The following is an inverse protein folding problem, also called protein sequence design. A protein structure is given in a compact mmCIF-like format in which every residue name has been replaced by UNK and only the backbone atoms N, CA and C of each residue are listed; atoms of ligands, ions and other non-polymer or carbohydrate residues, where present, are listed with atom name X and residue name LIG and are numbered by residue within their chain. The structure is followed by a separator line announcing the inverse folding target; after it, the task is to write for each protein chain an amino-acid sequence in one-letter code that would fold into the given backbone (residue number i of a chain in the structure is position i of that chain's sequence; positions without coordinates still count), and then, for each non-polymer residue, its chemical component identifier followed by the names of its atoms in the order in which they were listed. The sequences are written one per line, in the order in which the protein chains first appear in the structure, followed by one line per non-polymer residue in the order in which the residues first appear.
data_IF_251177071747
#
_entry.id   IF_251177071747
#
_cell.length_a   1.000
_cell.length_b   1.000
_cell.length_c   1.000
_cell.angle_alpha   90.00
_cell.angle_beta   90.00
_cell.angle_gamma   90.00
#
_symmetry.space_group_name_H-M   'P 1'
#
loop_
_entity.id
_entity.type
_entity.pdbx_description
1 polymer ?
#
# COMPACT_ATOMS: atom_id res chain seq x y z
N UNK A 1 3.55 20.29 0.45
CA UNK A 1 4.76 20.47 1.82
C UNK A 1 5.34 21.47 1.13
N UNK A 2 6.13 22.41 1.96
CA UNK A 2 7.06 23.34 1.64
C UNK A 2 8.71 22.27 1.15
N UNK A 3 9.07 22.78 0.12
CA UNK A 3 9.97 22.46 -0.13
C UNK A 3 11.39 23.29 0.15
N UNK A 4 11.31 24.24 1.50
CA UNK A 4 12.17 24.18 2.15
C UNK A 4 12.68 23.26 3.20
N UNK A 5 11.74 22.67 3.79
CA UNK A 5 11.74 21.67 4.79
C UNK A 5 12.61 20.27 4.08
N UNK A 6 12.26 20.28 2.66
CA UNK A 6 13.56 19.01 2.36
C UNK A 6 14.22 19.58 2.30
N UNK A 7 15.12 20.96 1.71
CA UNK A 7 16.13 21.57 1.33
C UNK A 7 16.65 21.21 2.93
N UNK A 8 16.49 21.84 3.87
CA UNK A 8 17.17 21.48 5.37
C UNK A 8 17.56 20.26 4.94
N UNK A 9 16.32 19.01 5.30
CA UNK A 9 16.75 17.91 5.68
C UNK A 9 18.03 17.31 4.73
N UNK A 10 18.15 17.65 4.02
CA UNK A 10 18.86 17.46 2.76
C UNK A 10 20.65 17.79 2.76
N UNK A 11 20.33 19.27 3.80
CA UNK A 11 21.85 20.38 4.09
C UNK A 11 22.38 19.32 5.38
N UNK A 12 21.18 18.70 5.94
CA UNK A 12 21.86 17.73 7.00
C UNK A 12 22.47 16.50 6.76
N UNK A 13 21.70 16.18 5.88
CA UNK A 13 22.46 14.27 5.28
C UNK A 13 23.89 14.56 4.99
N UNK A 14 24.50 13.55 6.03
CA UNK A 14 25.74 13.83 5.34
C UNK A 14 26.14 12.38 4.73
N UNK A 15 26.99 12.54 3.74
CA UNK A 15 27.21 11.63 2.45
C UNK A 15 28.26 11.12 2.73
N UNK A 16 28.39 9.89 2.94
CA UNK A 16 29.42 8.95 3.02
C UNK A 16 30.10 8.23 1.38
N UNK A 17 30.37 8.98 0.69
CA UNK A 17 31.01 9.27 -0.35
C UNK A 17 30.66 10.44 -1.58
N UNK A 18 30.75 9.89 -2.89
CA UNK A 18 30.31 11.00 -3.92
C UNK A 18 28.63 10.72 -4.53
N UNK A 19 27.83 11.62 -4.11
CA UNK A 19 26.34 11.24 -4.44
C UNK A 19 25.74 12.51 -4.21
N UNK A 20 24.88 12.13 -4.84
CA UNK A 20 23.03 13.58 -4.71
C UNK A 20 22.37 13.40 -4.34
N UNK A 21 21.57 13.84 -4.18
CA UNK A 21 20.06 14.06 -3.20
C UNK A 21 19.04 14.97 -4.09
N UNK A 22 18.07 13.94 -4.66
CA UNK A 22 17.13 14.31 -5.10
C UNK A 22 15.67 14.29 -4.96
N UNK A 23 14.80 15.47 -4.46
CA UNK A 23 13.50 15.18 -4.61
C UNK A 23 12.78 14.95 -5.57
N UNK A 24 11.93 14.07 -5.64
CA UNK A 24 10.87 13.32 -6.31
C UNK A 24 9.44 14.11 -5.84
N UNK A 25 8.95 15.47 -5.81
CA UNK A 25 7.80 15.93 -5.57
C UNK A 25 6.75 15.33 -6.10
N UNK A 26 5.50 14.23 -5.16
CA UNK A 26 4.23 13.97 -5.40
C UNK A 26 3.65 15.44 -6.18
N UNK A 27 2.71 15.61 -6.85
CA UNK A 27 1.74 16.47 -7.82
C UNK A 27 0.58 15.68 -7.88
N UNK A 28 -0.45 16.27 -7.46
CA UNK A 28 -1.93 16.28 -8.25
C UNK A 28 -2.24 16.75 -9.46
N UNK A 29 -3.07 16.35 -10.50
CA UNK A 29 -3.10 16.87 -11.36
C UNK A 29 -4.54 16.22 -12.17
N UNK A 30 -5.55 16.81 -11.51
CA UNK A 30 -7.00 16.73 -11.82
C UNK A 30 -7.15 14.71 -10.69
N UNK A 31 -7.67 13.58 -11.06
CA UNK A 31 -8.10 12.52 -10.67
C UNK A 31 -6.34 11.51 -10.60
N UNK A 32 -5.46 12.48 -11.07
CA UNK A 32 -4.33 11.41 -11.28
C UNK A 32 -3.27 12.30 -10.10
N UNK A 33 -1.73 11.33 -10.55
CA UNK A 33 -0.65 12.09 -9.83
C UNK A 33 0.21 11.62 -10.59
N UNK A 34 1.58 12.61 -10.52
CA UNK A 34 2.59 12.18 -10.86
C UNK A 34 4.00 12.70 -9.62
N UNK A 35 5.08 12.15 -9.77
CA UNK A 35 6.28 12.76 -9.82
C UNK A 35 7.26 13.76 -10.29
N UNK A 36 7.39 15.14 -9.85
CA UNK A 36 8.12 15.86 -10.79
C UNK A 36 9.49 16.31 -9.89
N UNK A 37 10.46 16.28 -10.75
CA UNK A 37 11.91 17.03 -10.17
C UNK A 37 11.94 18.05 -10.91
N UNK A 38 11.01 18.97 -11.29
CA UNK A 38 11.16 20.54 -11.82
C UNK A 38 10.82 21.18 -10.74
N UNK A 39 11.85 22.36 -10.42
CA UNK A 39 11.99 23.25 -9.30
C UNK A 39 11.96 22.63 -7.94
N UNK A 40 12.31 21.37 -7.82
CA UNK A 40 12.32 20.52 -6.79
C UNK A 40 14.23 20.97 -6.45
N UNK A 41 14.58 20.62 -4.85
CA UNK A 41 15.67 20.38 -4.13
C UNK A 41 16.71 19.49 -4.69
N UNK A 42 18.23 20.11 -5.08
CA UNK A 42 19.27 19.51 -5.49
C UNK A 42 20.50 19.46 -5.09
N UNK A 43 21.00 18.15 -4.02
CA UNK A 43 22.24 18.31 -3.15
C UNK A 43 23.19 17.73 -3.85
N UNK A 44 24.27 17.67 -4.61
CA UNK A 44 25.02 16.95 -5.10
C UNK A 44 26.84 17.59 -3.69
N UNK A 45 26.98 16.10 -3.94
CA UNK A 45 28.81 16.24 -2.44
C UNK A 45 29.98 16.94 -3.11
N UNK A 46 30.10 17.24 -4.60
CA UNK A 46 30.29 18.01 -4.79
C UNK A 46 30.09 18.63 -6.65
N UNK A 47 30.73 19.62 -7.29
CA UNK A 47 30.21 19.95 -8.37
C UNK A 47 31.02 18.69 -9.76
N UNK A 48 30.21 17.54 -9.74
CA UNK A 48 30.74 16.58 -10.43
C UNK A 48 29.56 16.98 -11.90
N UNK A 49 29.88 16.93 -12.92
CA UNK A 49 29.29 16.67 -14.10
C UNK A 49 28.40 15.64 -14.46
N UNK A 50 29.23 14.46 -13.24
CA UNK A 50 28.18 13.12 -13.82
C UNK A 50 27.15 13.22 -13.15
N UNK A 51 26.86 13.50 -12.26
CA UNK A 51 25.63 14.09 -10.97
C UNK A 51 24.56 14.67 -11.41
N UNK A 52 25.25 15.64 -12.10
CA UNK A 52 24.39 16.90 -12.69
C UNK A 52 23.63 16.59 -14.11
N UNK A 53 24.65 15.30 -14.91
CA UNK A 53 24.28 14.07 -16.18
C UNK A 53 22.79 13.28 -15.90
N UNK A 54 23.39 12.55 -14.43
CA UNK A 54 22.12 11.99 -13.82
C UNK A 54 21.23 12.68 -13.47
N UNK A 55 20.91 13.76 -12.76
CA UNK A 55 19.68 14.48 -12.75
C UNK A 55 19.04 14.97 -13.60
N UNK A 56 19.64 15.47 -14.99
CA UNK A 56 19.52 16.05 -16.49
C UNK A 56 18.37 15.01 -16.85
N UNK A 57 19.17 13.87 -16.83
CA UNK A 57 18.19 12.55 -17.57
C UNK A 57 17.19 11.32 -16.61
N UNK A 58 17.32 12.30 -15.60
CA UNK A 58 16.21 12.30 -14.74
C UNK A 58 15.26 13.28 -14.82
N UNK A 59 15.47 14.25 -15.16
CA UNK A 59 14.45 15.34 -15.49
C UNK A 59 13.69 14.86 -16.79
N UNK A 60 14.10 14.35 -17.72
CA UNK A 60 13.23 13.66 -18.88
C UNK A 60 12.16 12.65 -18.65
N UNK A 61 12.45 11.76 -17.45
CA UNK A 61 11.87 11.54 -16.43
C UNK A 61 10.67 12.38 -15.62
N UNK A 62 10.66 13.88 -15.75
CA UNK A 62 9.86 14.62 -14.60
C UNK A 62 8.84 14.41 -15.71
N UNK A 63 7.38 14.09 -14.78
CA UNK A 63 6.02 14.29 -15.13
C UNK A 63 5.30 13.03 -15.68
N UNK A 64 6.28 11.78 -15.55
CA UNK A 64 5.64 10.40 -15.44
C UNK A 64 4.63 10.05 -14.46
N UNK A 65 3.18 9.47 -14.88
CA UNK A 65 2.13 9.20 -14.22
C UNK A 65 2.60 8.35 -13.73
N UNK A 66 2.38 7.98 -12.38
CA UNK A 66 2.94 7.06 -11.16
C UNK A 66 0.90 7.06 -10.62
N UNK A 67 0.80 5.86 -11.28
CA UNK A 67 -0.57 5.33 -10.71
C UNK A 67 -0.67 3.97 -10.42
N UNK A 68 -1.76 3.64 -9.68
CA UNK A 68 -1.95 2.25 -9.69
C UNK A 68 -1.48 1.36 -11.21
N UNK A 69 -1.84 1.90 -12.08
CA UNK A 69 -2.25 1.38 -13.68
C UNK A 69 -1.02 1.89 -14.25
N UNK A 70 0.13 2.50 -13.90
CA UNK A 70 1.65 2.53 -14.56
C UNK A 70 2.02 1.60 -14.28
N UNK A 71 3.20 0.21 -15.15
CA UNK A 71 3.63 -0.17 -14.45
C UNK A 71 5.12 0.67 -14.45
N UNK A 72 5.26 0.84 -13.28
CA UNK A 72 6.22 1.35 -12.64
C UNK A 72 7.66 0.18 -13.00
N UNK A 73 8.24 -0.15 -13.36
CA UNK A 73 9.76 -0.76 -13.59
C UNK A 73 10.34 -0.56 -12.39
N UNK A 74 11.27 -2.18 -12.33
CA UNK A 74 12.33 -1.87 -11.17
C UNK A 74 13.06 -0.63 -11.50
N UNK A 75 13.71 -0.46 -12.95
CA UNK A 75 14.37 0.38 -13.84
C UNK A 75 14.36 1.87 -13.36
N UNK A 76 12.57 2.31 -12.55
CA UNK A 76 12.86 3.72 -12.23
C UNK A 76 12.34 3.48 -10.84
N UNK A 77 13.26 3.54 -9.77
CA UNK A 77 13.37 2.80 -8.30
C UNK A 77 12.39 4.26 -7.64
N UNK A 78 12.68 5.73 -8.16
CA UNK A 78 11.82 6.38 -7.40
C UNK A 78 10.47 5.76 -8.00
N UNK A 79 10.09 5.95 -8.78
CA UNK A 79 8.65 5.45 -9.36
C UNK A 79 7.69 4.21 -8.26
N UNK A 80 8.69 3.23 -8.24
CA UNK A 80 8.37 1.84 -7.84
C UNK A 80 7.80 2.66 -6.53
N UNK A 81 9.39 3.19 -5.50
CA UNK A 81 9.13 3.26 -3.64
C UNK A 81 7.45 4.74 -3.86
N UNK A 82 7.43 4.96 -4.90
CA UNK A 82 5.89 6.49 -4.49
C UNK A 82 4.88 5.01 -4.88
N UNK A 83 4.65 3.82 -5.77
CA UNK A 83 3.54 2.99 -6.07
C UNK A 83 3.52 2.27 -4.54
N UNK A 84 4.57 1.39 -4.03
CA UNK A 84 4.48 0.62 -3.08
C UNK A 84 4.33 1.44 -1.72
N UNK A 85 4.90 2.48 -1.72
CA UNK A 85 4.97 3.37 -0.37
C UNK A 85 5.91 2.77 0.66
N UNK A 86 7.18 2.11 0.50
CA UNK A 86 8.39 1.98 0.87
C UNK A 86 9.64 2.30 0.28
N UNK A 87 10.94 1.99 1.38
CA UNK A 87 12.03 2.02 0.54
C UNK A 87 12.76 1.13 -0.38
N UNK A 88 13.48 1.87 -0.97
CA UNK A 88 14.23 0.71 -1.92
C UNK A 88 15.66 0.96 -2.23
N UNK A 89 16.68 -0.01 -2.07
CA UNK A 89 17.81 0.46 -2.77
C UNK A 89 18.71 -0.70 -3.54
N UNK A 90 19.53 0.05 -4.46
CA UNK A 90 20.53 -0.32 -5.64
C UNK A 90 21.96 -0.54 -5.14
N UNK A 91 22.59 -1.33 -4.85
CA UNK A 91 24.16 -1.56 -4.23
C UNK A 91 25.13 -2.12 -5.41
N UNK A 92 26.12 -2.05 -5.10
CA UNK A 92 27.07 -2.92 -5.80
C UNK A 92 27.01 -4.24 -6.35
N UNK A 93 26.13 -4.72 -5.88
CA UNK A 93 25.86 -6.13 -6.19
C UNK A 93 24.27 -6.35 -7.32
N UNK A 94 24.06 -5.16 -7.79
CA UNK A 94 22.91 -5.21 -8.88
C UNK A 94 23.92 -5.15 -9.82
N UNK A 95 23.81 -6.85 -10.88
CA UNK A 95 24.32 -6.36 -12.37
C UNK A 95 24.09 -4.85 -12.94
N UNK A 96 24.79 -4.90 -13.95
CA UNK A 96 24.95 -3.93 -14.28
C UNK A 96 24.61 -2.66 -14.40
N UNK A 97 24.59 -2.43 -12.73
CA UNK A 97 24.12 -0.70 -12.50
C UNK A 97 25.74 0.20 -12.16
N UNK A 98 25.35 0.86 -12.72
CA UNK A 98 26.54 2.19 -12.67
C UNK A 98 26.38 2.57 -11.56
N UNK A 99 25.31 3.24 -10.48
CA UNK A 99 25.06 3.91 -9.97
C UNK A 99 24.11 3.19 -8.65
N UNK A 100 24.76 3.60 -7.38
CA UNK A 100 23.92 3.36 -6.30
C UNK A 100 22.91 4.34 -6.17
N UNK A 101 22.04 3.61 -5.78
CA UNK A 101 20.96 4.27 -5.17
C UNK A 101 19.99 3.78 -3.68
N UNK A 102 19.88 4.91 -3.29
CA UNK A 102 18.88 4.88 -2.15
C UNK A 102 17.06 5.75 -2.51
N UNK A 103 16.10 5.32 -2.54
CA UNK A 103 14.71 6.20 -2.62
C UNK A 103 14.03 5.95 -1.59
N UNK A 104 13.63 6.57 -0.43
CA UNK A 104 13.18 6.71 0.59
C UNK A 104 11.80 7.72 0.17
N UNK A 105 10.58 7.25 0.24
CA UNK A 105 9.40 7.67 0.47
C UNK A 105 9.28 8.53 1.68
N UNK A 106 8.69 9.66 1.49
CA UNK A 106 8.31 10.99 2.40
C UNK A 106 7.24 10.86 2.63
N UNK A 107 6.47 10.80 3.95
CA UNK A 107 4.83 10.80 4.06
C UNK A 107 4.67 12.35 4.96
N UNK A 108 3.31 12.79 5.13
CA UNK A 108 2.54 13.45 5.51
C UNK A 108 1.79 13.45 6.32
N UNK A 109 1.36 14.18 7.08
CA UNK A 109 0.06 13.63 8.18
C UNK A 109 -0.32 12.24 8.66
N UNK A 110 1.44 12.25 9.80
CA UNK A 110 1.54 11.68 10.07
C UNK A 110 1.75 9.87 9.85
N UNK A 111 1.86 10.09 8.08
CA UNK A 111 2.69 8.81 7.62
C UNK A 111 1.08 8.42 7.02
N UNK A 112 0.25 9.18 6.77
CA UNK A 112 -0.87 9.16 5.77
C UNK A 112 -1.07 9.22 4.29
N UNK A 113 0.05 10.26 4.00
CA UNK A 113 0.04 10.72 2.98
C UNK A 113 1.03 10.68 2.09
N UNK A 114 1.60 10.44 1.07
CA UNK A 114 2.86 10.64 0.30
C UNK A 114 2.78 11.87 -0.07
N UNK A 115 4.29 12.41 0.10
CA UNK A 115 4.30 13.89 -0.31
C UNK A 115 5.26 13.59 -1.59
N UNK A 116 6.45 12.62 -1.57
CA UNK A 116 7.31 12.77 -2.72
C UNK A 116 8.05 11.60 -2.20
N UNK A 117 9.28 11.87 -3.23
CA UNK A 117 10.31 10.45 -2.42
C UNK A 117 11.55 11.06 -2.65
N UNK A 118 12.87 10.68 -1.79
CA UNK A 118 13.67 11.18 -1.93
C UNK A 118 14.65 10.21 -2.09
N UNK A 119 15.93 10.82 -3.31
CA UNK A 119 16.38 9.99 -4.13
C UNK A 119 17.94 10.34 -3.83
N UNK A 120 18.84 9.44 -2.87
CA UNK A 120 20.44 9.48 -2.92
C UNK A 120 20.93 8.95 -4.08
N UNK A 121 21.70 9.04 -5.01
CA UNK A 121 22.35 8.61 -6.07
C UNK A 121 23.68 8.72 -6.06
N UNK A 122 24.54 7.14 -5.71
CA UNK A 122 25.54 7.35 -5.44
C UNK A 122 26.85 7.09 -6.82
N UNK A 123 27.43 8.19 -7.46
CA UNK A 123 28.41 7.75 -8.21
C UNK A 123 28.88 6.05 -8.28
N UNK A 124 29.30 5.40 -7.22
CA UNK A 124 29.94 4.66 -6.83
C UNK A 124 28.99 3.96 -5.85
N UNK A 125 28.39 2.56 -6.19
CA UNK A 125 27.50 1.96 -5.74
C UNK A 125 27.82 1.60 -4.69
N UNK A 126 27.98 1.58 -3.07
CA UNK A 126 27.91 1.28 -1.72
C UNK A 126 27.39 -0.36 -2.06
N UNK A 127 28.22 -1.00 -0.65
CA UNK A 127 27.45 -2.19 -0.94
C UNK A 127 26.19 -2.64 -0.04
N UNK A 128 25.77 -1.44 0.83
CA UNK A 128 24.51 -1.43 1.47
C UNK A 128 24.60 0.33 1.49
N UNK A 129 22.76 0.60 2.02
CA UNK A 129 22.37 1.88 2.26
C UNK A 129 21.64 1.84 3.70
N UNK A 130 21.22 0.96 4.52
CA UNK A 130 20.69 0.95 5.44
C UNK A 130 21.19 1.91 6.68
N UNK A 131 22.28 2.45 6.37
CA UNK A 131 23.08 3.46 7.75
C UNK A 131 22.51 5.22 7.02
N UNK A 132 22.72 5.13 5.68
CA UNK A 132 21.57 6.00 4.88
C UNK A 132 20.40 6.29 4.96
N UNK A 133 19.80 5.24 4.99
CA UNK A 133 18.31 5.17 5.34
C UNK A 133 17.81 5.60 6.92
N UNK A 134 18.42 4.93 7.70
CA UNK A 134 18.67 5.49 8.94
C UNK A 134 18.60 6.78 9.31
N UNK A 135 19.56 7.01 9.00
CA UNK A 135 19.80 8.86 9.18
C UNK A 135 18.73 9.52 8.48
N UNK A 136 18.27 9.11 6.94
CA UNK A 136 17.30 9.99 6.15
C UNK A 136 15.90 10.04 7.02
N UNK A 137 15.33 8.54 7.73
CA UNK A 137 14.23 8.27 8.56
C UNK A 137 14.50 9.28 10.02
N UNK A 138 15.68 9.61 10.52
CA UNK A 138 15.41 10.39 11.40
C UNK A 138 15.99 11.64 11.26
N UNK A 139 16.24 11.97 10.20
CA UNK A 139 16.08 13.48 10.02
C UNK A 139 14.42 13.73 9.19
N UNK A 140 13.76 12.96 8.70
CA UNK A 140 12.38 13.28 8.19
C UNK A 140 11.62 13.17 9.90
N UNK A 141 11.94 12.33 10.41
CA UNK A 141 11.16 12.35 11.98
C UNK A 141 11.24 13.41 12.62
N UNK A 142 12.61 14.63 12.85
CA UNK A 142 12.88 15.42 13.39
C UNK A 142 12.26 16.69 13.04
N UNK A 143 11.88 16.50 11.57
CA UNK A 143 10.85 17.81 10.76
C UNK A 143 9.32 17.00 10.82
N UNK A 144 9.01 16.39 11.86
CA UNK A 144 7.38 15.23 11.48
C UNK A 144 6.99 14.62 10.25
N UNK A 145 7.55 14.68 9.58
CA UNK A 145 7.78 13.85 8.49
C UNK A 145 7.75 12.36 8.70
N UNK A 146 7.30 11.03 7.94
CA UNK A 146 7.78 10.00 8.02
C UNK A 146 8.32 9.42 6.89
N UNK A 147 9.13 8.20 7.18
CA UNK A 147 9.07 6.98 6.43
C UNK A 147 8.39 5.95 6.49
N UNK A 148 8.54 4.67 5.11
CA UNK A 148 8.37 3.17 5.25
C UNK A 148 9.07 2.62 4.68
N UNK A 149 9.23 1.18 5.26
CA UNK A 149 10.48 0.16 4.77
C UNK A 149 9.87 -0.71 5.43
N UNK A 150 9.92 -2.07 4.04
CA UNK A 150 9.47 -3.32 4.94
C UNK A 150 10.30 -3.81 5.66
N UNK A 151 9.54 -4.49 6.98
CA UNK A 151 10.57 -4.65 8.51
C UNK A 151 10.61 -6.41 7.97
N UNK A 152 11.87 -7.00 7.73
CA UNK A 152 12.12 -8.36 8.00
C UNK A 152 11.88 -8.55 9.98
N UNK A 153 11.26 -9.44 10.11
CA UNK A 153 11.23 -9.90 11.54
C UNK A 153 12.10 -11.84 11.33
N UNK A 154 12.78 -11.84 11.66
CA UNK A 154 12.99 -13.68 11.67
C UNK A 154 13.34 -13.54 12.80
N UNK A 155 13.29 -15.07 12.85
CA UNK A 155 13.21 -15.47 14.64
C UNK A 155 14.15 -16.89 14.06
N UNK A 156 15.14 -17.21 15.18
CA UNK A 156 16.41 -18.40 14.77
C UNK A 156 16.13 -18.92 16.40
N UNK A 157 15.80 -20.08 17.13
CA UNK A 157 15.37 -20.86 18.14
C UNK A 157 14.37 -19.64 19.19
N UNK A 158 15.58 -18.28 20.06
CA UNK A 158 14.47 -17.53 21.04
C UNK A 158 15.05 -16.78 20.55
N UNK A 159 16.11 -15.87 19.48
CA UNK A 159 16.58 -14.55 19.56
C UNK A 159 15.53 -14.65 18.04
N UNK A 160 15.62 -13.23 17.73
CA UNK A 160 14.74 -12.31 16.88
C UNK A 160 15.36 -11.24 16.75
N UNK A 161 16.10 -11.17 15.42
CA UNK A 161 16.23 -9.32 15.03
C UNK A 161 15.25 -9.12 13.97
N UNK A 162 14.98 -7.95 13.87
CA UNK A 162 14.17 -7.13 12.66
C UNK A 162 15.38 -5.92 12.36
N UNK A 163 14.83 -6.11 11.05
CA UNK A 163 16.16 -4.80 10.19
C UNK A 163 15.48 -4.84 9.11
N UNK A 164 15.21 -3.43 8.30
CA UNK A 164 14.88 -3.07 7.29
C UNK A 164 14.75 -3.94 5.57
N UNK A 165 14.36 -4.52 5.38
CA UNK A 165 14.61 -4.87 4.07
C UNK A 165 14.34 -3.95 2.61
N UNK A 166 15.57 -2.94 2.38
CA UNK A 166 15.64 -1.88 1.50
C UNK A 166 16.19 -2.74 -0.09
N UNK A 167 16.26 -4.26 -0.49
CA UNK A 167 16.20 -4.50 -1.62
C UNK A 167 15.61 -5.83 -1.53
N UNK A 168 14.85 -6.16 -2.22
CA UNK A 168 14.01 -6.93 -3.16
C UNK A 168 14.87 -8.37 -3.22
N UNK A 169 16.12 -8.37 -3.43
CA UNK A 169 17.20 -9.29 -3.41
C UNK A 169 16.94 -10.33 -2.43
N UNK A 170 17.10 -11.92 -2.85
CA UNK A 170 16.95 -12.86 -1.94
C UNK A 170 18.32 -12.87 -0.94
N UNK A 171 19.87 -12.41 -1.88
CA UNK A 171 20.70 -12.53 -1.67
C UNK A 171 21.20 -11.25 -0.26
N UNK A 172 20.42 -10.47 -0.47
CA UNK A 172 20.27 -8.93 0.82
C UNK A 172 19.39 -9.84 1.79
N UNK A 173 18.49 -10.27 1.66
CA UNK A 173 17.71 -10.93 3.09
C UNK A 173 18.37 -12.59 3.31
N UNK A 174 19.40 -12.90 3.00
CA UNK A 174 20.35 -14.38 3.59
C UNK A 174 21.41 -13.47 4.36
N UNK A 175 21.94 -12.55 3.63
CA UNK A 175 23.15 -12.12 4.22
C UNK A 175 22.68 -11.44 5.85
N UNK A 176 21.81 -10.63 5.74
CA UNK A 176 21.04 -9.80 6.37
C UNK A 176 20.97 -10.78 7.91
N UNK A 177 20.39 -12.20 7.63
CA UNK A 177 20.22 -12.63 8.68
C UNK A 177 21.11 -13.69 8.96
N UNK A 178 22.31 -13.90 8.04
CA UNK A 178 23.84 -14.53 8.64
C UNK A 178 24.60 -13.72 9.11
N UNK A 179 24.52 -12.77 8.88
CA UNK A 179 25.55 -11.75 9.73
C UNK A 179 24.74 -11.44 10.89
N UNK A 180 23.29 -10.93 10.82
CA UNK A 180 22.90 -11.02 12.79
C UNK A 180 23.31 -11.84 13.74
N UNK A 181 22.59 -13.27 12.81
CA UNK A 181 22.36 -14.68 13.68
C UNK A 181 23.97 -14.80 13.65
N UNK A 182 24.47 -15.21 12.96
CA UNK A 182 26.01 -15.61 12.76
C UNK A 182 27.15 -14.94 12.97
N UNK A 183 27.59 -13.78 12.71
CA UNK A 183 28.39 -12.94 12.72
C UNK A 183 29.26 -13.09 11.52
N UNK A 184 28.96 -14.19 10.49
CA UNK A 184 29.27 -14.47 9.23
C UNK A 184 28.58 -15.03 8.28
N UNK A 185 28.90 -14.89 7.29
CA UNK A 185 28.47 -15.65 5.83
C UNK A 185 28.50 -17.37 6.18
N UNK A 186 27.32 -18.00 6.37
CA UNK A 186 27.12 -19.32 6.30
C UNK A 186 26.78 -19.36 4.88
N UNK A 187 27.03 -21.10 4.25
CA UNK A 187 26.56 -21.54 3.54
C UNK A 187 24.77 -21.46 3.40
N UNK A 188 24.51 -21.15 2.42
CA UNK A 188 22.75 -20.91 2.42
C UNK A 188 22.39 -22.33 2.05
N UNK A 189 22.63 -23.48 2.17
CA UNK A 189 22.46 -24.54 2.77
C UNK A 189 22.16 -25.34 4.04
N UNK A 190 22.57 -24.86 4.49
CA UNK A 190 23.42 -24.71 6.12
C UNK A 190 21.64 -24.78 7.15
N UNK A 191 20.86 -23.90 6.20
CA UNK A 191 19.94 -23.47 7.11
C UNK A 191 18.28 -23.31 5.46
N UNK A 192 17.26 -22.55 6.34
CA UNK A 192 16.21 -22.52 5.73
C UNK A 192 14.97 -21.33 5.94
N UNK A 193 15.24 -20.18 4.78
CA UNK A 193 14.21 -19.22 5.28
C UNK A 193 12.96 -19.77 5.06
N UNK A 194 12.06 -19.14 6.11
CA UNK A 194 10.50 -19.51 5.99
C UNK A 194 9.79 -17.90 6.27
N UNK A 195 8.81 -18.40 5.78
CA UNK A 195 7.62 -17.47 6.57
C UNK A 195 6.30 -18.16 6.66
N UNK A 196 5.50 -17.42 7.51
CA UNK A 196 4.03 -18.08 7.67
C UNK A 196 3.53 -16.75 6.38
N UNK A 197 2.88 -17.95 5.73
CA UNK A 197 1.61 -17.01 4.74
C UNK A 197 0.65 -17.07 5.50
N UNK A 198 -0.30 -16.43 4.64
CA UNK A 198 -1.79 -15.75 5.08
C UNK A 198 -2.75 -16.83 5.40
N UNK A 199 -2.82 -18.23 4.82
CA UNK A 199 -3.20 -19.49 5.50
C UNK A 199 -2.29 -20.53 6.46
N UNK A 200 -1.55 -19.60 7.27
CA UNK A 200 -1.21 -20.02 8.39
C UNK A 200 -0.10 -20.75 7.84
N UNK A 201 0.58 -21.16 7.02
CA UNK A 201 1.48 -22.55 6.09
C UNK A 201 2.65 -21.99 6.06
N UNK A 202 3.77 -22.58 6.47
CA UNK A 202 5.33 -22.52 6.03
C UNK A 202 5.22 -22.50 4.72
N UNK A 203 6.23 -21.25 4.51
CA UNK A 203 6.07 -21.48 2.70
C UNK A 203 8.34 -21.00 2.92
N UNK A 204 8.66 -21.39 1.98
CA UNK A 204 10.66 -21.65 1.78
C UNK A 204 10.30 -20.40 1.12
N UNK A 205 11.34 -19.65 1.41
CA UNK A 205 11.68 -18.42 0.80
C UNK A 205 13.28 -18.87 0.02
N UNK A 206 13.54 -19.44 -1.18
CA UNK A 206 14.59 -19.12 -1.37
C UNK A 206 15.35 -18.83 -2.70
N UNK A 207 14.42 -17.89 -4.03
CA UNK A 207 14.80 -17.36 -4.83
C UNK A 207 14.22 -15.89 -4.76
N UNK A 208 14.41 -15.05 -5.31
CA UNK A 208 13.98 -13.76 -5.61
C UNK A 208 12.55 -13.65 -5.88
N UNK A 209 12.19 -14.76 -6.58
CA UNK A 209 10.96 -15.21 -6.95
C UNK A 209 9.70 -15.47 -5.75
N UNK A 210 10.50 -15.97 -4.90
CA UNK A 210 9.87 -16.44 -3.61
C UNK A 210 9.58 -15.14 -2.70
N UNK A 211 10.59 -14.65 -2.66
CA UNK A 211 10.68 -13.28 -1.51
C UNK A 211 9.51 -12.25 -2.33
N UNK A 212 9.29 -12.35 -3.45
CA UNK A 212 8.77 -11.31 -4.44
C UNK A 212 6.96 -12.14 -3.87
N UNK A 213 6.82 -13.06 -3.77
CA UNK A 213 5.61 -13.82 -3.94
C UNK A 213 4.99 -13.64 -1.97
N UNK A 214 6.05 -13.52 -1.32
CA UNK A 214 6.24 -13.28 0.31
C UNK A 214 6.11 -11.79 0.18
N UNK A 215 5.98 -10.52 -0.18
CA UNK A 215 6.25 -9.39 -0.12
C UNK A 215 4.41 -9.04 -0.84
N UNK A 216 4.27 -10.12 -1.64
CA UNK A 216 2.51 -9.55 -2.44
C UNK A 216 2.09 -10.87 -1.26
N UNK A 217 2.29 -11.30 -0.72
CA UNK A 217 1.18 -11.62 0.64
C UNK A 217 1.45 -10.99 1.63
N UNK A 218 2.33 -10.32 1.79
CA UNK A 218 2.02 -8.83 2.94
C UNK A 218 1.53 -7.75 2.19
N UNK A 219 1.14 -7.37 1.19
CA UNK A 219 1.03 -6.02 0.59
C UNK A 219 -0.36 -6.50 0.35
N UNK A 220 -1.15 -8.12 0.12
CA UNK A 220 -2.17 -7.90 -0.61
C UNK A 220 -3.49 -8.11 0.56
N UNK A 221 -3.00 -6.80 1.51
CA UNK A 221 -4.49 -6.82 2.56
C UNK A 221 -5.63 -7.08 1.97
N UNK A 222 -6.52 -7.44 2.73
CA UNK A 222 -7.92 -7.97 2.34
C UNK A 222 -8.76 -7.22 1.14
N UNK A 223 -8.15 -7.88 0.02
CA UNK A 223 -8.95 -7.33 -1.04
C UNK A 223 -9.82 -6.78 -1.33
N UNK A 224 -10.70 -5.94 -1.48
CA UNK A 224 -12.23 -5.82 -1.51
C UNK A 224 -12.45 -3.96 -1.31
N UNK A 225 -13.44 -3.78 -1.67
CA UNK A 225 -14.32 -2.56 -1.42
C UNK A 225 -15.41 -2.45 -0.52
N UNK A 226 -15.46 -1.59 0.17
CA UNK A 226 -16.58 -1.08 0.96
C UNK A 226 -17.48 0.05 -0.36
N UNK A 227 -18.62 -0.09 -0.45
CA UNK A 227 -19.89 0.59 -1.15
C UNK A 227 -20.59 1.52 -0.32
N UNK A 228 -21.93 2.14 -0.70
CA UNK A 228 -22.45 2.43 -0.13
C UNK A 228 -23.82 2.67 -0.76
N UNK A 229 -24.77 1.96 -0.62
CA UNK A 229 -25.81 1.91 -1.62
C UNK A 229 -27.13 2.90 -0.84
N UNK A 230 -27.26 4.47 -1.30
CA UNK A 230 -28.32 5.43 -0.65
C UNK A 230 -29.19 5.24 -0.99
N UNK A 231 -30.56 5.28 -0.05
CA UNK A 231 -31.88 5.34 0.03
C UNK A 231 -32.63 6.64 -0.49
N UNK A 232 -32.88 6.57 -1.39
CA UNK A 232 -33.90 7.45 -1.98
C UNK A 232 -34.98 7.28 -1.67
N UNK A 233 -35.89 8.30 -1.22
CA UNK A 233 -37.23 7.58 -1.35
C UNK A 233 -38.18 8.51 -2.38
N UNK A 234 -39.06 6.91 -2.72
CA UNK A 234 -40.16 7.54 -3.90
C UNK A 234 -41.00 8.19 -3.56
N UNK A 235 -41.99 6.80 -2.61
CA UNK A 235 -42.54 7.02 -1.80
C UNK A 235 -42.96 6.90 -0.05
N UNK A 236 -43.69 7.03 0.53
CA UNK A 236 -43.94 6.29 1.84
C UNK A 236 -43.09 5.08 2.16
N UNK A 237 -43.54 4.76 1.64
CA UNK A 237 -43.64 3.31 1.91
C UNK A 237 -42.48 2.18 0.76
N UNK A 238 -41.96 3.01 -0.19
CA UNK A 238 -41.03 2.55 -1.18
C UNK A 238 -39.80 3.25 -1.38
N UNK A 239 -38.50 2.26 -1.03
CA UNK A 239 -37.50 3.08 -0.93
C UNK A 239 -36.45 2.67 -2.28
N UNK A 240 -35.48 3.40 -2.96
CA UNK A 240 -34.81 3.25 -4.11
C UNK A 240 -33.41 3.32 -3.94
N UNK A 241 -33.16 1.92 -3.67
CA UNK A 241 -31.23 1.81 -3.45
C UNK A 241 -30.64 2.11 -5.06
N UNK A 242 -29.93 3.36 -4.59
CA UNK A 242 -28.74 3.64 -6.07
C UNK A 242 -27.27 3.80 -5.14
N UNK A 243 -26.52 2.90 -6.20
CA UNK A 243 -25.40 2.82 -5.28
C UNK A 243 -24.29 4.36 -5.77
N UNK A 244 -24.01 4.55 -4.47
CA UNK A 244 -23.12 5.74 -3.75
C UNK A 244 -22.05 5.70 -4.00
N UNK A 245 -21.02 6.16 -3.25
CA UNK A 245 -19.66 6.23 -3.19
C UNK A 245 -18.78 5.32 -3.19
N UNK A 246 -17.63 4.92 -3.82
CA UNK A 246 -16.71 3.75 -3.57
C UNK A 246 -15.56 3.98 -2.69
N UNK A 247 -14.95 3.35 -1.75
CA UNK A 247 -13.91 2.90 -0.82
C UNK A 247 -13.19 1.77 -1.15
N UNK A 248 -12.43 2.08 -2.17
CA UNK A 248 -11.29 0.30 -2.55
C UNK A 248 -10.43 0.60 -1.30
N UNK A 249 -10.42 -0.60 -0.37
CA UNK A 249 -9.91 -1.50 0.38
C UNK A 249 -8.18 -1.83 -0.27
N UNK A 250 -7.90 -2.13 -1.00
CA UNK A 250 -7.08 -2.55 -2.22
C UNK A 250 -7.21 -3.58 -3.00
N UNK A 251 -6.26 -3.03 -4.42
CA UNK A 251 -6.16 -3.73 -4.89
C UNK A 251 -6.89 -3.61 -6.61
N UNK A 252 -6.23 -4.23 -7.50
CA UNK A 252 -7.18 -3.82 -9.13
C UNK A 252 -7.47 -5.83 -9.24
N UNK A 253 -8.70 -6.03 -8.90
CA UNK A 253 -9.21 -7.42 -9.06
C UNK A 253 -10.17 -7.20 -9.67
N UNK A 254 -10.31 -7.95 -11.09
CA UNK A 254 -11.06 -7.93 -12.31
C UNK A 254 -12.30 -8.34 -11.65
N UNK A 255 -12.73 -9.29 -11.08
CA UNK A 255 -13.83 -9.85 -10.65
C UNK A 255 -14.97 -8.85 -9.24
N UNK A 256 -14.11 -7.63 -8.24
CA UNK A 256 -14.02 -6.35 -8.00
C UNK A 256 -15.03 -5.98 -8.85
N UNK A 257 -14.31 -5.57 -9.95
CA UNK A 257 -14.23 -4.29 -10.57
C UNK A 257 -15.40 -5.17 -12.07
N UNK A 258 -15.73 -6.11 -12.30
CA UNK A 258 -17.21 -6.62 -12.76
C UNK A 258 -18.40 -6.62 -11.97
N UNK A 259 -17.90 -6.97 -10.61
CA UNK A 259 -19.44 -6.71 -10.11
C UNK A 259 -19.63 -5.40 -9.70
N UNK A 260 -18.62 -4.30 -9.43
CA UNK A 260 -19.34 -3.23 -9.31
C UNK A 260 -19.88 -2.64 -10.37
N UNK A 261 -19.29 -2.95 -11.64
CA UNK A 261 -19.98 -2.77 -12.89
C UNK A 261 -21.00 -3.25 -12.96
N UNK A 262 -21.84 -4.35 -12.67
CA UNK A 262 -22.79 -4.61 -12.48
C UNK A 262 -23.75 -4.23 -11.78
N UNK A 263 -23.40 -3.80 -10.40
CA UNK A 263 -24.18 -2.92 -9.47
C UNK A 263 -24.41 -1.85 -10.01
N UNK A 264 -23.82 -0.96 -10.49
CA UNK A 264 -23.96 0.49 -11.36
C UNK A 264 -24.67 0.76 -12.58
N UNK A 265 -24.69 -1.22 -13.03
CA UNK A 265 -25.46 -1.00 -14.08
C UNK A 265 -27.23 -1.40 -13.64
N UNK A 266 -27.11 -1.81 -12.27
CA UNK A 266 -28.46 -2.66 -11.90
C UNK A 266 -28.99 -1.12 -11.88
N UNK A 267 -30.29 -1.33 -12.67
CA UNK A 267 -31.48 -0.48 -12.31
C UNK A 267 -31.79 -0.47 -11.20
N UNK A 268 -31.37 0.43 -10.94
CA UNK A 268 -31.21 0.94 -9.19
C UNK A 268 -32.71 -0.18 -8.51
N UNK A 269 -32.48 -0.71 -6.93
CA UNK A 269 -33.51 -1.20 -6.37
C UNK A 269 -34.24 -0.99 -5.85
N UNK A 270 -35.34 -1.10 -6.46
CA UNK A 270 -36.21 -1.02 -5.48
C UNK A 270 -37.13 -1.92 -4.43
N UNK A 271 -36.98 -1.04 -3.18
CA UNK A 271 -37.50 -1.87 -2.44
C UNK A 271 -39.47 -1.42 -1.66
N UNK A 272 -39.88 -2.46 -1.05
CA UNK A 272 -41.44 -2.04 -0.75
C UNK A 272 -41.77 -3.11 -0.12
N UNK A 273 -42.56 -3.02 0.83
CA UNK A 273 -43.33 -4.05 1.35
C UNK A 273 -43.83 -5.32 0.69
N UNK A 274 -44.26 -4.37 -0.47
CA UNK A 274 -44.23 -5.76 -1.87
C UNK A 274 -43.69 -6.12 -2.57
N UNK A 275 -42.73 -5.37 -2.48
CA UNK A 275 -41.36 -6.19 -3.64
C UNK A 275 -41.02 -7.47 -3.17
N UNK A 276 -40.66 -8.66 -3.62
CA UNK A 276 -39.76 -9.53 -3.34
C UNK A 276 -38.10 -9.44 -4.06
N UNK A 277 -37.45 -9.36 -3.15
CA UNK A 277 -35.87 -8.98 -3.19
C UNK A 277 -35.30 -10.30 -3.32
N UNK A 278 -34.48 -10.58 -4.40
CA UNK A 278 -33.35 -11.96 -4.39
C UNK A 278 -33.16 -11.86 -3.48
N UNK A 279 -32.85 -13.54 -2.82
CA UNK A 279 -32.08 -13.87 -1.86
C UNK A 279 -30.82 -13.75 -1.90
N UNK A 280 -30.45 -13.27 -3.15
CA UNK A 280 -28.84 -13.53 -3.83
C UNK A 280 -28.62 -12.16 -3.81
N UNK A 281 -29.38 -10.76 -3.39
CA UNK A 281 -29.39 -9.37 -3.20
C UNK A 281 -29.09 -9.36 -1.95
N UNK A 282 -28.26 -9.48 -1.27
CA UNK A 282 -28.15 -9.13 -0.12
C UNK A 282 -28.46 -7.61 0.53
N UNK A 283 -27.72 -6.70 -0.43
CA UNK A 283 -27.76 -5.27 0.02
C UNK A 283 -29.26 -4.69 -0.16
N UNK A 284 -30.38 -5.34 -1.26
CA UNK A 284 -31.83 -5.18 -1.05
C UNK A 284 -32.09 -6.26 0.25
N UNK A 285 -32.08 -7.10 1.23
CA UNK A 285 -32.45 -8.20 2.16
C UNK A 285 -32.26 -7.12 3.21
N UNK A 286 -30.71 -6.22 2.80
CA UNK A 286 -30.67 -5.73 4.42
C UNK A 286 -31.31 -4.56 4.20
N UNK A 287 -31.88 -3.71 3.38
CA UNK A 287 -32.50 -2.86 3.34
C UNK A 287 -33.86 -3.13 3.46
N UNK A 288 -34.39 -4.03 3.16
CA UNK A 288 -36.20 -4.69 3.22
C UNK A 288 -36.38 -5.10 5.07
N UNK A 289 -35.41 -6.07 5.21
CA UNK A 289 -35.62 -6.40 6.77
C UNK A 289 -34.81 -5.37 7.96
N UNK A 290 -34.23 -4.79 7.82
CA UNK A 290 -33.29 -4.17 8.93
C UNK A 290 -32.01 -4.71 9.20
N UNK A 291 -31.75 -6.19 8.98
CA UNK A 291 -30.47 -6.93 9.51
C UNK A 291 -29.65 -7.08 8.51
N UNK A 292 -28.51 -7.32 9.28
CA UNK A 292 -27.12 -7.66 8.38
C UNK A 292 -27.15 -9.00 7.79
N UNK A 293 -26.67 -8.99 6.65
CA UNK A 293 -26.59 -10.27 6.26
C UNK A 293 -25.23 -10.54 5.26
N UNK A 294 -24.62 -11.77 5.57
CA UNK A 294 -23.22 -11.97 5.01
C UNK A 294 -23.68 -13.41 3.92
N UNK A 295 -22.60 -13.27 2.93
CA UNK A 295 -22.04 -14.28 1.67
C UNK A 295 -20.91 -14.67 2.39
N UNK A 296 -20.83 -15.96 2.97
CA UNK A 296 -19.73 -16.63 3.38
C UNK A 296 -19.09 -18.24 2.52
N UNK A 297 -18.51 -18.73 2.81
CA UNK A 297 -17.60 -19.88 1.95
C UNK A 297 -18.65 -21.32 2.56
N UNK A 298 -19.28 -20.66 3.27
CA UNK A 298 -20.66 -21.85 3.64
C UNK A 298 -21.69 -21.96 2.84
N UNK A 299 -22.09 -21.04 1.92
CA UNK A 299 -22.93 -20.36 1.16
C UNK A 299 -22.79 -21.55 -0.41
N UNK A 300 -22.93 -22.12 -0.75
CA UNK A 300 -22.69 -23.08 -2.08
C UNK A 300 -23.04 -22.75 -3.32
N UNK A 301 -23.35 -21.26 -3.51
CA UNK A 301 -23.47 -20.48 -4.32
C UNK A 301 -22.81 -19.06 -4.70
N UNK A 302 -21.98 -19.24 -3.64
CA UNK A 302 -21.46 -17.62 -2.85
C UNK A 302 -20.57 -17.63 -3.79
N UNK A 303 -19.83 -16.81 -4.85
CA UNK A 303 -18.83 -16.69 -4.98
C UNK A 303 -17.69 -15.61 -5.02
N UNK A 304 -18.48 -14.37 -4.42
CA UNK A 304 -17.34 -13.53 -3.66
C UNK A 304 -17.94 -13.02 -2.01
N UNK A 305 -17.06 -12.65 -1.78
CA UNK A 305 -17.59 -12.81 -0.05
C UNK A 305 -17.98 -11.21 -0.10
N UNK A 306 -19.15 -11.43 0.95
CA UNK A 306 -19.78 -10.32 0.86
C UNK A 306 -20.50 -9.92 2.76
N UNK A 307 -20.21 -8.71 3.35
CA UNK A 307 -21.16 -8.13 4.50
C UNK A 307 -21.58 -7.15 4.22
N UNK A 308 -22.96 -7.06 4.57
CA UNK A 308 -24.22 -6.04 4.29
C UNK A 308 -24.91 -5.77 5.69
N UNK A 309 -24.59 -4.02 5.90
CA UNK A 309 -25.33 -3.71 6.91
C UNK A 309 -26.29 -2.37 6.92
N UNK A 310 -27.26 -2.45 7.36
CA UNK A 310 -28.42 -1.37 7.03
C UNK A 310 -28.11 -0.41 7.64
N UNK A 311 -27.75 1.22 7.29
CA UNK A 311 -27.63 2.22 8.51
C UNK A 311 -28.32 2.84 8.55
N UNK A 312 -28.74 3.37 9.58
CA UNK A 312 -29.57 4.38 10.33
C UNK A 312 -28.95 5.64 10.88
N UNK A 313 -29.68 6.56 11.04
CA UNK A 313 -29.67 7.95 11.64
C UNK A 313 -30.77 8.04 12.30
N UNK A 314 -30.09 8.50 14.01
CA UNK A 314 -31.29 8.81 14.98
C UNK A 314 -31.18 10.36 15.10
N UNK A 315 -32.10 11.31 14.08
CA UNK A 315 -32.54 12.81 13.99
C UNK A 315 -33.81 12.93 14.88
N UNK A 316 -33.68 13.82 16.19
CA UNK A 316 -34.91 13.75 16.89
C UNK A 316 -36.16 12.69 17.55
N UNK A 317 -35.17 11.60 18.01
CA UNK A 317 -35.68 10.26 18.72
C UNK A 317 -36.79 9.72 17.38
N UNK A 318 -36.17 9.60 15.85
CA UNK A 318 -36.06 9.23 14.90
C UNK A 318 -35.51 8.53 14.21
N UNK A 319 -35.57 6.60 14.39
CA UNK A 319 -34.28 6.22 13.23
C UNK A 319 -34.81 6.64 11.90
N UNK A 320 -33.77 7.46 11.06
CA UNK A 320 -34.57 7.08 9.78
C UNK A 320 -33.10 6.39 9.04
N UNK A 321 -34.23 5.39 8.11
CA UNK A 321 -33.35 4.67 7.18
C UNK A 321 -32.46 5.36 6.25
N UNK A 322 -30.64 5.23 5.94
CA UNK A 322 -30.36 6.35 5.06
C UNK A 322 -29.77 5.09 4.18
N UNK A 323 -29.77 4.14 3.91
CA UNK A 323 -29.06 2.97 3.05
C UNK A 323 -28.29 1.66 3.49
N UNK A 324 -27.27 1.30 2.60
CA UNK A 324 -26.60 0.03 3.09
C UNK A 324 -25.37 0.11 2.85
N UNK A 325 -24.32 0.09 3.93
CA UNK A 325 -22.93 -0.42 3.67
C UNK A 325 -22.78 -1.72 3.44
N UNK A 326 -21.80 -1.86 2.22
CA UNK A 326 -21.64 -3.19 1.73
C UNK A 326 -20.61 -3.27 1.35
N UNK A 327 -19.58 -4.44 2.03
CA UNK A 327 -18.24 -4.74 2.24
C UNK A 327 -18.31 -5.92 1.07
N UNK A 328 -17.10 -5.68 0.20
CA UNK A 328 -17.20 -6.99 -0.94
C UNK A 328 -15.77 -7.62 -0.84
N UNK A 329 -15.47 -8.44 -1.24
CA UNK A 329 -13.90 -9.46 -1.41
C UNK A 329 -14.04 -10.25 -2.34
N UNK A 330 -13.18 -10.65 -3.33
CA UNK A 330 -13.01 -11.45 -4.43
C UNK A 330 -13.66 -12.87 -3.87
N UNK A 331 -13.06 -13.52 -2.74
CA UNK A 331 -13.58 -14.63 -2.16
C UNK A 331 -14.22 -14.62 -0.98
N UNK A 332 -15.04 -15.53 -0.64
CA UNK A 332 -15.85 -15.54 0.60
C UNK A 332 -15.04 -16.08 1.63
N UNK A 333 -15.24 -15.68 2.85
CA UNK A 333 -14.82 -16.27 4.35
C UNK A 333 -15.77 -16.96 5.01
N UNK A 334 -15.07 -17.90 5.88
CA UNK A 334 -15.94 -18.59 6.71
C UNK A 334 -16.76 -18.03 7.77
N UNK A 335 -16.38 -16.59 7.99
CA UNK A 335 -16.57 -15.68 8.73
C UNK A 335 -16.62 -14.29 8.66
N UNK A 336 -17.56 -13.22 8.73
CA UNK A 336 -16.93 -11.78 8.53
C UNK A 336 -17.19 -11.36 10.00
N UNK A 337 -17.21 -11.74 11.58
CA UNK A 337 -17.54 -11.86 12.53
C UNK A 337 -16.17 -10.69 13.13
N UNK A 338 -15.06 -11.15 12.81
CA UNK A 338 -13.58 -10.26 13.33
C UNK A 338 -13.58 -8.93 12.55
N UNK A 339 -14.18 -8.77 11.31
CA UNK A 339 -14.36 -7.22 10.84
C UNK A 339 -15.64 -6.44 11.32
N UNK A 340 -16.48 -6.54 11.99
CA UNK A 340 -17.15 -6.21 12.83
C UNK A 340 -16.48 -5.46 14.13
N UNK A 341 -16.01 -3.80 14.01
CA UNK A 341 -15.80 -3.60 15.75
C UNK A 341 -16.79 -3.05 16.10
N UNK A 342 -17.66 -3.36 16.86
CA UNK A 342 -18.68 -2.91 17.58
C UNK A 342 -18.59 -1.78 18.09
N UNK A 343 -19.42 -0.48 18.61
CA UNK A 343 -19.51 0.41 18.91
C UNK A 343 -18.73 0.98 20.02
N UNK A 344 -18.32 -0.65 21.34
CA UNK A 344 -17.91 -0.37 22.34
C UNK A 344 -16.61 -0.39 22.43
N UNK A 345 -15.96 -0.63 20.90
CA UNK A 345 -14.70 -0.60 21.17
C UNK A 345 -14.06 0.48 20.82
N UNK A 346 -14.56 1.78 20.61
CA UNK A 346 -14.34 3.25 20.05
C UNK A 346 -14.15 4.25 21.42
N UNK A 347 -14.50 3.77 22.71
CA UNK A 347 -14.02 4.81 23.82
C UNK A 347 -13.25 3.96 24.89
N UNK A 348 -12.16 4.37 23.88
CA UNK A 348 -10.38 4.84 25.08
C UNK A 348 -9.59 5.71 24.54
#
# INVERSE_FOLDING_TARGET
MDSKVIENIMKMFHFNGSGSLLYWQRIQVGNKWCLTLEGQPFLPTADRKQLKQYRNSCLKYSNYWVGQNTKVDQEWLAGLAAQEGIAYQRTSRDRDQFWGQLVVPVYIDKGKKLAGVIELAMYRPAEDFAADYLQLSNLLEGENLATKALIAKVTYEKDTIKFPLLSIGIEYLWENVTMRFFKRSVNQQAFLIKYVNRSGNWTMISSDDDLHACIADLNSGQLGFIQFWEAASISNDTVHMVVGQLYRLNGNDAGLTNYRTYCLNYDALIIGPDTQVDQMVLAGLAAQTGFAYQGTSNDRDQIMGQLVMPVYTNMRGHQTFLGVIEFVTPSPKATYNENLTTPEDIQE
#
